data_IF_544387759569
#
_entry.id   IF_544387759569
#
_cell.length_a   1.000
_cell.length_b   1.000
_cell.length_c   1.000
_cell.angle_alpha   90.00
_cell.angle_beta   90.00
_cell.angle_gamma   90.00
#
_symmetry.space_group_name_H-M   'P 1'
#
loop_
_entity.id
_entity.type
_entity.pdbx_description
1 polymer ?
#
# COMPACT_ATOMS: atom_id res chain seq x y z
N UNK A 1 28.17 -16.55 19.81
CA UNK A 1 27.43 -16.35 20.42
C UNK A 1 26.26 -15.93 19.05
N UNK A 2 24.88 -16.00 19.26
CA UNK A 2 24.23 -16.16 17.88
C UNK A 2 23.50 -14.57 18.01
N UNK A 3 23.49 -14.12 16.47
CA UNK A 3 23.48 -12.44 15.78
C UNK A 3 22.11 -12.41 16.56
N UNK A 4 21.93 -10.87 16.65
CA UNK A 4 20.53 -10.37 16.93
C UNK A 4 19.83 -10.25 15.44
N UNK A 5 18.65 -10.54 15.50
CA UNK A 5 18.14 -9.73 14.10
C UNK A 5 17.08 -8.28 14.68
N UNK A 6 16.81 -7.74 13.15
CA UNK A 6 16.52 -6.24 13.80
C UNK A 6 15.25 -5.85 12.11
N UNK A 7 13.66 -6.00 12.44
CA UNK A 7 12.93 -6.27 11.60
C UNK A 7 12.12 -4.55 11.59
N UNK A 8 11.72 -3.85 10.54
CA UNK A 8 11.13 -2.56 10.43
C UNK A 8 9.78 -2.93 9.34
N UNK A 9 8.92 -1.74 9.75
CA UNK A 9 7.68 -1.45 8.68
C UNK A 9 8.26 -0.42 8.37
N UNK A 10 7.76 -0.05 6.98
CA UNK A 10 8.23 0.95 5.97
C UNK A 10 6.70 1.40 4.76
N UNK A 11 6.38 2.71 4.28
CA UNK A 11 5.80 3.04 3.71
C UNK A 11 3.58 2.79 3.81
N UNK A 12 2.99 3.13 2.93
CA UNK A 12 1.78 2.81 3.55
C UNK A 12 1.26 1.13 4.03
N UNK A 13 0.79 1.24 4.90
CA UNK A 13 0.27 0.02 5.54
C UNK A 13 -0.72 -0.53 4.57
N UNK A 14 -0.55 -2.25 5.17
CA UNK A 14 -1.87 -3.19 4.45
C UNK A 14 -2.49 -3.86 5.83
N UNK A 15 -3.78 -4.67 5.07
CA UNK A 15 -4.20 -5.35 5.99
C UNK A 15 -3.24 -6.39 6.61
N UNK A 16 -2.10 -6.80 5.80
CA UNK A 16 -1.39 -8.43 5.63
C UNK A 16 -0.13 -7.87 6.61
N UNK A 17 0.33 -6.99 6.57
CA UNK A 17 1.78 -6.14 6.65
C UNK A 17 2.53 -7.10 7.95
N UNK A 18 1.49 -7.04 9.05
CA UNK A 18 1.82 -7.46 10.15
C UNK A 18 2.46 -9.12 10.37
N UNK A 19 1.51 -9.95 9.26
CA UNK A 19 1.46 -10.98 8.76
C UNK A 19 2.98 -11.46 8.39
N UNK A 20 3.51 -10.57 7.10
CA UNK A 20 4.87 -10.36 7.29
C UNK A 20 5.57 -10.45 8.14
N UNK A 21 5.84 -9.72 9.33
CA UNK A 21 6.19 -9.33 10.36
C UNK A 21 6.07 -10.65 11.65
N UNK A 22 5.31 -11.14 11.19
CA UNK A 22 4.83 -12.46 12.48
C UNK A 22 5.60 -13.72 11.39
N UNK A 23 6.05 -13.57 10.13
CA UNK A 23 6.80 -14.73 9.70
C UNK A 23 8.48 -14.58 9.69
N UNK A 24 8.93 -13.20 9.75
CA UNK A 24 10.26 -12.61 10.04
C UNK A 24 10.52 -12.87 11.03
N UNK A 25 9.56 -12.87 12.49
CA UNK A 25 9.82 -12.88 14.07
C UNK A 25 9.75 -14.52 13.91
N UNK A 26 9.37 -15.47 13.94
CA UNK A 26 9.02 -16.66 13.89
C UNK A 26 10.02 -17.57 13.02
N UNK A 27 10.39 -17.03 11.71
CA UNK A 27 11.91 -17.40 11.31
C UNK A 27 12.95 -17.50 11.94
N UNK A 28 13.41 -16.16 12.48
CA UNK A 28 14.27 -15.70 13.15
C UNK A 28 14.52 -16.47 14.60
N UNK A 29 13.62 -16.81 15.00
CA UNK A 29 13.12 -17.60 16.44
C UNK A 29 14.00 -18.97 16.26
N UNK A 30 13.30 -19.44 15.09
CA UNK A 30 13.66 -20.97 14.66
C UNK A 30 14.72 -21.29 13.72
N UNK A 31 15.56 -20.69 13.57
CA UNK A 31 16.89 -20.22 12.77
C UNK A 31 17.85 -20.12 14.22
N UNK A 32 17.43 -19.64 15.30
CA UNK A 32 18.62 -19.75 16.74
C UNK A 32 18.69 -18.30 16.58
N UNK A 33 18.38 -17.17 16.35
CA UNK A 33 18.79 -16.29 16.04
C UNK A 33 18.43 -14.94 17.44
N UNK A 34 19.28 -14.64 18.36
CA UNK A 34 19.24 -14.20 19.69
C UNK A 34 17.84 -13.05 19.71
N UNK A 35 17.82 -12.36 20.34
CA UNK A 35 17.02 -11.45 20.05
C UNK A 35 16.64 -11.12 18.63
N UNK A 36 15.34 -10.61 18.46
CA UNK A 36 14.47 -10.03 17.39
C UNK A 36 14.07 -8.85 17.77
N UNK A 37 14.50 -7.72 17.48
CA UNK A 37 14.55 -6.51 17.45
C UNK A 37 13.12 -5.68 16.57
N UNK A 38 12.21 -4.63 16.68
CA UNK A 38 11.52 -4.06 16.24
C UNK A 38 11.58 -2.80 16.07
N UNK A 39 12.08 -2.26 14.71
CA UNK A 39 12.75 -0.13 14.46
C UNK A 39 10.69 0.26 14.79
N UNK A 40 10.49 0.62 15.92
CA UNK A 40 9.71 1.62 15.98
C UNK A 40 9.97 2.77 15.06
N UNK A 41 8.86 3.21 13.95
CA UNK A 41 8.69 3.78 12.93
C UNK A 41 9.59 3.66 11.63
N UNK A 42 10.38 2.49 11.31
CA UNK A 42 11.48 1.97 10.70
C UNK A 42 12.80 2.77 10.79
N UNK A 43 13.64 3.06 9.87
CA UNK A 43 14.11 3.76 9.99
C UNK A 43 14.63 5.11 10.48
N UNK A 44 13.66 5.92 10.60
CA UNK A 44 13.44 7.37 11.19
C UNK A 44 13.67 6.95 12.41
N UNK A 45 12.89 5.79 12.78
CA UNK A 45 12.63 5.70 14.46
C UNK A 45 14.09 4.66 14.50
N UNK A 46 14.92 4.33 14.17
CA UNK A 46 15.99 3.67 14.36
C UNK A 46 17.30 4.90 14.30
N UNK A 47 17.19 5.68 14.02
CA UNK A 47 18.24 6.84 14.07
C UNK A 47 17.91 7.44 15.37
N UNK A 48 16.92 7.20 16.10
CA UNK A 48 16.28 8.03 17.06
C UNK A 48 16.77 6.85 18.30
N UNK A 49 17.10 5.77 17.92
CA UNK A 49 17.27 4.54 18.85
C UNK A 49 15.88 3.90 19.35
N UNK A 50 14.70 4.15 18.40
CA UNK A 50 13.80 3.89 19.03
C UNK A 50 13.37 2.44 18.51
N UNK A 51 13.57 1.56 19.28
CA UNK A 51 13.63 -0.22 18.93
C UNK A 51 12.70 -0.78 20.47
N UNK A 52 12.16 -2.00 19.97
CA UNK A 52 11.61 -2.95 20.96
C UNK A 52 12.22 -4.08 21.07
N UNK A 53 12.09 -4.89 22.10
CA UNK A 53 12.28 -6.05 21.83
C UNK A 53 11.04 -7.23 21.76
N UNK A 54 11.07 -7.66 20.59
CA UNK A 54 9.53 -8.68 20.11
C UNK A 54 9.59 -9.66 20.81
N UNK A 55 10.71 -10.70 21.43
CA UNK A 55 10.52 -11.11 22.25
C UNK A 55 9.55 -11.01 23.91
N UNK A 56 9.77 -9.84 24.28
CA UNK A 56 8.95 -9.15 25.10
C UNK A 56 7.23 -9.53 24.93
N UNK A 57 6.88 -9.11 23.80
CA UNK A 57 6.12 -8.57 22.87
C UNK A 57 4.93 -9.70 22.41
N UNK A 58 5.56 -11.06 22.19
CA UNK A 58 5.41 -12.21 21.03
C UNK A 58 5.35 -13.07 21.89
N UNK A 59 4.74 -13.64 23.26
CA UNK A 59 5.20 -14.33 24.10
C UNK A 59 4.54 -15.99 24.18
N UNK A 60 3.38 -16.16 23.06
CA UNK A 60 2.40 -16.48 22.85
C UNK A 60 2.08 -16.94 21.11
N UNK A 61 2.02 -18.31 21.41
CA UNK A 61 0.95 -18.63 19.77
C UNK A 61 0.31 -17.73 19.60
N UNK A 62 -0.55 -17.34 20.54
CA UNK A 62 -1.90 -16.42 20.44
C UNK A 62 -1.50 -15.02 19.83
N UNK A 63 -0.65 -14.56 20.74
CA UNK A 63 0.23 -12.86 20.30
C UNK A 63 0.51 -13.22 18.39
N UNK A 64 1.04 -13.95 18.31
CA UNK A 64 1.32 -14.11 16.89
C UNK A 64 -0.17 -14.24 16.10
N UNK A 65 -1.31 -15.05 16.76
CA UNK A 65 -1.90 -15.31 15.53
C UNK A 65 -2.88 -13.81 15.56
N UNK A 66 -2.77 -13.05 16.64
CA UNK A 66 -3.36 -11.92 16.83
C UNK A 66 -2.49 -10.93 15.84
N UNK A 67 -1.38 -10.86 15.99
CA UNK A 67 -0.31 -9.99 15.38
C UNK A 67 -0.98 -10.23 13.47
N UNK A 68 -1.25 -11.42 13.10
CA UNK A 68 -1.02 -11.69 11.86
C UNK A 68 -2.55 -10.87 11.44
N UNK A 69 -3.25 -10.65 12.29
CA UNK A 69 -4.57 -10.33 11.81
C UNK A 69 -4.92 -8.73 12.15
N UNK A 70 -4.13 -8.35 12.77
CA UNK A 70 -4.39 -6.63 13.33
C UNK A 70 -3.83 -5.94 11.88
N UNK A 71 -4.66 -5.20 11.42
CA UNK A 71 -4.34 -4.10 10.24
C UNK A 71 -3.39 -3.51 10.77
N UNK A 72 -2.95 -2.67 9.67
CA UNK A 72 -1.72 -1.39 9.42
C UNK A 72 -0.64 -1.91 10.25
N UNK A 73 0.38 -1.16 10.27
CA UNK A 73 1.84 -1.22 11.00
C UNK A 73 1.92 -1.02 12.70
N UNK A 74 2.33 -2.35 12.48
CA UNK A 74 2.27 -3.03 14.35
C UNK A 74 3.25 -1.98 14.67
N UNK A 75 4.85 -2.07 14.47
CA UNK A 75 5.76 -1.14 14.78
C UNK A 75 5.83 0.52 13.76
N UNK A 76 4.75 0.75 13.65
CA UNK A 76 4.63 2.18 13.00
C UNK A 76 5.33 1.56 11.44
N UNK A 77 5.66 3.24 11.03
CA UNK A 77 5.96 2.98 9.80
C UNK A 77 6.73 4.65 9.61
N UNK A 78 7.49 4.82 8.53
CA UNK A 78 7.85 5.75 8.20
C UNK A 78 7.93 5.69 6.59
N UNK A 79 7.89 7.16 5.93
CA UNK A 79 8.17 7.70 4.95
C UNK A 79 9.75 8.71 4.97
N UNK A 80 11.00 7.92 5.02
CA UNK A 80 12.52 8.44 5.07
C UNK A 80 12.73 7.87 4.20
N UNK A 81 13.62 8.86 3.12
CA UNK A 81 14.36 8.84 2.08
C UNK A 81 15.65 8.94 2.12
N UNK A 82 17.00 7.21 2.26
CA UNK A 82 18.21 7.72 3.00
C UNK A 82 18.90 8.57 1.44
N UNK A 83 19.52 9.34 2.36
CA UNK A 83 20.22 10.42 1.45
C UNK A 83 21.28 9.26 0.60
N UNK A 84 22.24 9.98 -0.18
CA UNK A 84 23.29 9.38 -1.04
C UNK A 84 24.47 9.19 -0.29
N UNK A 85 25.18 8.04 0.18
CA UNK A 85 26.07 8.25 0.77
C UNK A 85 27.63 7.99 0.33
N UNK A 86 27.64 8.79 -0.80
CA UNK A 86 28.71 9.23 -1.50
C UNK A 86 28.63 10.93 -0.95
N UNK A 87 27.74 11.39 -0.21
CA UNK A 87 27.89 12.63 0.23
C UNK A 87 29.01 12.80 1.98
N UNK A 88 29.36 14.31 2.32
CA UNK A 88 29.53 13.52 4.03
C UNK A 88 28.76 13.56 4.78
N UNK A 89 27.46 14.35 4.51
CA UNK A 89 26.34 14.20 4.98
C UNK A 89 25.56 13.24 5.02
N UNK A 90 25.55 12.35 4.07
CA UNK A 90 24.78 11.50 3.64
C UNK A 90 25.40 10.31 4.37
N UNK A 91 26.92 10.16 4.03
CA UNK A 91 27.95 9.03 5.16
C UNK A 91 27.38 9.00 6.45
N UNK A 92 27.35 10.20 7.03
CA UNK A 92 27.20 10.29 8.34
C UNK A 92 25.86 9.90 8.90
N UNK A 93 24.71 9.95 8.25
CA UNK A 93 23.57 8.66 8.27
C UNK A 93 23.92 7.38 8.40
N UNK A 94 24.53 7.37 7.40
CA UNK A 94 24.46 5.59 7.45
C UNK A 94 25.57 5.01 8.43
N UNK A 95 26.89 5.72 9.31
CA UNK A 95 27.70 5.41 10.09
C UNK A 95 26.46 5.30 11.10
N UNK A 96 25.90 6.20 11.49
CA UNK A 96 25.52 6.49 12.79
C UNK A 96 24.17 5.33 13.25
N UNK A 97 23.40 4.78 11.65
CA UNK A 97 22.47 3.38 11.45
C UNK A 97 23.69 2.21 12.02
N UNK A 98 24.47 2.56 11.03
CA UNK A 98 25.58 1.21 11.25
C UNK A 98 26.25 1.40 12.96
N UNK A 99 26.65 2.28 13.38
CA UNK A 99 26.92 2.16 14.98
C UNK A 99 25.37 1.65 15.62
N UNK A 100 24.43 2.11 15.80
CA UNK A 100 23.20 1.38 16.44
C UNK A 100 23.10 0.07 16.11
N UNK A 101 23.28 -0.29 15.14
CA UNK A 101 23.44 -2.00 14.70
C UNK A 101 24.60 -2.70 15.07
N UNK A 102 25.45 -2.05 14.66
CA UNK A 102 26.70 -2.54 15.96
C UNK A 102 26.25 -2.63 17.63
N UNK A 103 26.20 -2.07 18.06
CA UNK A 103 25.53 -1.23 19.55
C UNK A 103 24.47 -2.93 19.82
N UNK A 104 23.37 -3.13 18.86
CA UNK A 104 22.44 -3.92 19.39
C UNK A 104 22.73 -5.17 18.67
N UNK A 105 24.28 -5.46 18.20
CA UNK A 105 24.84 -6.75 17.38
C UNK A 105 24.20 -7.64 16.54
N UNK A 106 23.40 -6.72 15.96
CA UNK A 106 22.50 -6.86 14.65
C UNK A 106 23.63 -7.68 13.40
N UNK A 107 22.67 -8.76 13.41
CA UNK A 107 23.62 -9.68 11.99
C UNK A 107 22.74 -10.07 10.84
N UNK A 108 21.33 -9.43 11.28
CA UNK A 108 20.33 -9.84 10.27
C UNK A 108 19.46 -8.64 10.04
N UNK A 109 18.98 -7.81 9.14
CA UNK A 109 18.10 -6.78 9.17
C UNK A 109 17.00 -7.01 7.98
N UNK A 110 15.75 -7.41 8.81
CA UNK A 110 14.95 -7.05 7.73
C UNK A 110 14.00 -5.94 7.65
N UNK A 111 13.35 -5.75 6.38
CA UNK A 111 12.73 -4.19 6.25
C UNK A 111 11.80 -4.33 5.13
N UNK A 112 10.42 -4.29 6.00
CA UNK A 112 9.10 -4.52 5.30
C UNK A 112 8.39 -3.54 4.58
N UNK A 113 8.40 -3.55 3.14
CA UNK A 113 7.94 -2.21 2.95
C UNK A 113 7.73 -2.51 0.71
N UNK A 114 7.41 -1.68 0.55
CA UNK A 114 7.21 -1.22 -1.32
C UNK A 114 8.70 -1.15 -1.74
N UNK A 115 8.26 -0.54 -2.63
CA UNK A 115 9.72 -0.25 -3.92
C UNK A 115 10.88 0.72 -2.88
N UNK A 116 10.23 2.00 -2.56
CA UNK A 116 11.06 2.86 -1.57
C UNK A 116 12.08 1.98 -0.43
N UNK A 117 11.11 0.95 -0.10
CA UNK A 117 11.51 0.21 1.05
C UNK A 117 12.75 -0.77 0.61
N UNK A 118 12.80 -1.24 -0.90
CA UNK A 118 13.68 -2.16 -1.54
C UNK A 118 14.84 -1.14 -2.14
N UNK A 119 14.67 0.23 -1.99
CA UNK A 119 15.82 1.10 -2.53
C UNK A 119 16.28 1.21 -1.40
N UNK A 120 15.78 0.87 -0.21
CA UNK A 120 16.83 1.45 1.60
C UNK A 120 17.38 0.48 1.52
N UNK A 121 17.18 -0.91 1.45
CA UNK A 121 17.88 -2.18 1.37
C UNK A 121 18.69 -1.82 0.18
N UNK A 122 19.17 -1.92 -0.44
CA UNK A 122 19.96 -1.75 -1.82
C UNK A 122 21.08 -0.70 -1.34
N UNK A 123 20.42 0.18 -0.78
CA UNK A 123 21.32 1.08 -0.56
C UNK A 123 22.45 0.55 0.72
N UNK A 124 22.01 0.32 2.28
CA UNK A 124 22.12 -0.08 3.46
C UNK A 124 23.16 -1.24 3.10
N UNK A 125 22.85 -2.40 2.23
CA UNK A 125 23.62 -3.46 1.67
C UNK A 125 24.79 -2.81 1.01
N UNK A 126 24.81 -1.86 -0.46
CA UNK A 126 25.86 -1.59 -0.77
C UNK A 126 27.00 -0.75 0.24
N UNK A 127 26.18 0.37 1.30
CA UNK A 127 27.24 1.21 2.34
C UNK A 127 27.70 -0.52 3.21
N UNK A 128 26.83 -0.87 3.46
CA UNK A 128 27.74 -2.57 4.36
C UNK A 128 28.81 -3.27 3.74
N UNK A 129 28.27 -3.33 1.98
CA UNK A 129 29.85 -4.03 1.73
C UNK A 129 30.55 -3.20 1.53
N UNK A 130 30.51 -1.61 1.53
CA UNK A 130 31.89 -0.73 1.47
C UNK A 130 32.46 -0.70 2.30
N UNK A 131 32.08 -0.87 3.77
CA UNK A 131 32.64 -0.88 5.02
C UNK A 131 33.07 -2.27 5.41
N UNK A 132 32.87 -3.29 4.93
CA UNK A 132 32.82 -4.38 5.08
C UNK A 132 32.46 -5.12 6.13
N UNK A 133 30.36 -5.06 6.57
CA UNK A 133 29.87 -5.33 7.67
C UNK A 133 29.66 -6.62 7.12
N UNK A 134 29.30 -7.35 8.03
CA UNK A 134 28.69 -8.87 7.81
C UNK A 134 27.12 -8.69 7.97
N UNK A 135 26.80 -8.00 8.23
CA UNK A 135 25.32 -7.70 8.71
C UNK A 135 24.16 -8.15 7.11
N UNK A 136 23.60 -8.78 7.14
CA UNK A 136 22.49 -9.42 6.33
C UNK A 136 21.27 -8.49 5.84
N UNK A 137 21.06 -7.50 4.93
CA UNK A 137 20.05 -6.94 4.54
C UNK A 137 19.25 -7.49 3.53
N UNK A 138 17.92 -7.70 3.93
CA UNK A 138 16.76 -8.45 3.49
C UNK A 138 15.94 -7.66 3.43
N UNK A 139 14.41 -7.50 2.05
CA UNK A 139 13.87 -6.58 1.83
C UNK A 139 12.84 -7.85 1.58
N UNK A 140 11.55 -7.15 2.39
CA UNK A 140 10.11 -7.86 2.58
C UNK A 140 9.40 -7.41 2.07
N UNK A 141 8.50 -7.89 0.23
CA UNK A 141 7.83 -7.01 -0.37
C UNK A 141 6.32 -7.07 0.00
N UNK A 142 6.19 -5.88 0.59
CA UNK A 142 4.74 -5.65 0.87
C UNK A 142 4.35 -4.10 -0.29
N UNK A 143 3.23 -4.16 -0.70
CA UNK A 143 2.24 -2.78 -1.71
C UNK A 143 0.65 -3.33 -1.73
N UNK A 144 0.13 -2.67 -1.77
CA UNK A 144 -1.41 -2.93 -2.21
C UNK A 144 -1.73 -2.62 -3.91
N UNK A 145 -0.58 -1.44 -3.98
CA UNK A 145 -0.63 -1.38 -6.10
C UNK A 145 -0.17 -2.91 -6.68
N UNK A 146 0.42 -3.46 -6.13
CA UNK A 146 1.02 -4.71 -7.11
C UNK A 146 1.77 -4.74 -8.22
N UNK A 147 2.67 -3.22 -8.19
CA UNK A 147 3.41 -2.40 -8.59
C UNK A 147 4.93 -3.00 -8.44
N UNK A 148 5.30 -4.44 -8.18
CA UNK A 148 6.55 -4.23 -7.76
C UNK A 148 7.08 -5.09 -8.83
N UNK A 149 8.41 -5.03 -9.41
CA UNK A 149 9.08 -5.86 -10.54
C UNK A 149 8.89 -7.38 -10.41
N UNK A 150 8.40 -8.49 -11.39
CA UNK A 150 9.12 -9.66 -11.44
C UNK A 150 8.42 -10.23 -10.18
N UNK A 151 7.31 -9.46 -9.81
CA UNK A 151 6.51 -10.34 -8.87
C UNK A 151 4.30 -10.27 -9.69
N UNK A 152 4.53 -11.85 -9.51
CA UNK A 152 2.72 -12.03 -9.73
C UNK A 152 1.61 -11.25 -8.83
N UNK A 153 1.80 -10.97 -7.52
CA UNK A 153 1.02 -10.67 -6.75
C UNK A 153 1.89 -10.12 -5.48
N UNK A 154 1.64 -8.97 -4.80
CA UNK A 154 2.49 -8.81 -3.74
C UNK A 154 1.63 -8.50 -2.74
N UNK A 155 2.24 -9.34 -1.62
CA UNK A 155 1.43 -9.08 0.11
C UNK A 155 0.83 -7.88 0.56
N UNK A 156 -0.23 -7.87 0.36
CA UNK A 156 -1.11 -7.10 0.38
C UNK A 156 -2.63 -6.09 -0.24
N UNK A 157 -1.90 -6.78 -1.81
CA UNK A 157 -2.67 -6.66 -2.98
C UNK A 157 -4.05 -7.18 -2.62
N UNK A 158 -4.28 -8.76 -2.48
CA UNK A 158 -5.11 -9.80 -2.51
C UNK A 158 -6.29 -9.51 -1.56
N UNK A 159 -6.17 -9.25 -0.93
CA UNK A 159 -6.79 -8.29 0.56
C UNK A 159 -7.37 -7.02 -0.09
N UNK A 160 -6.92 -6.20 -0.35
CA UNK A 160 -7.10 -5.31 -1.09
C UNK A 160 -8.21 -5.40 -2.46
N UNK A 161 -7.92 -6.21 -2.80
CA UNK A 161 -8.42 -6.58 -4.44
C UNK A 161 -9.91 -7.10 -3.98
N UNK A 162 -9.75 -8.27 -2.83
CA UNK A 162 -11.05 -8.50 -2.38
C UNK A 162 -11.93 -7.39 -1.66
N UNK A 163 -11.44 -6.60 -0.77
CA UNK A 163 -12.37 -5.10 -0.11
C UNK A 163 -13.17 -4.78 -1.07
N UNK A 164 -12.53 -4.23 -2.47
CA UNK A 164 -12.90 -3.50 -3.45
C UNK A 164 -13.80 -4.30 -4.15
N UNK A 165 -14.07 -6.17 -4.48
CA UNK A 165 -14.99 -6.64 -5.12
C UNK A 165 -15.94 -6.26 -4.46
N UNK A 166 -16.11 -6.28 -3.02
CA UNK A 166 -16.89 -6.82 -1.73
C UNK A 166 -17.92 -4.85 -1.59
N UNK A 167 -16.94 -4.33 -1.51
CA UNK A 167 -17.02 -2.99 -1.21
C UNK A 167 -18.36 -2.63 -2.85
N UNK A 168 -17.50 -2.59 -3.92
CA UNK A 168 -18.48 -2.14 -5.10
C UNK A 168 -19.39 -2.97 -5.46
N UNK A 169 -19.75 -4.43 -4.90
CA UNK A 169 -20.95 -5.24 -4.71
C UNK A 169 -22.11 -3.96 -3.84
N UNK A 170 -21.89 -4.08 -2.84
CA UNK A 170 -22.53 -2.80 -1.74
C UNK A 170 -22.74 -2.04 -2.59
N UNK A 171 -22.17 -0.75 -2.70
CA UNK A 171 -22.31 0.50 -3.63
C UNK A 171 -23.30 0.34 -4.87
N UNK A 172 -22.87 -0.88 -5.63
CA UNK A 172 -24.08 -1.15 -6.80
C UNK A 172 -25.47 -1.28 -6.34
N UNK A 173 -25.69 -2.14 -4.97
CA UNK A 173 -27.06 -2.36 -4.87
C UNK A 173 -27.57 -1.49 -3.85
N UNK A 174 -26.66 -0.39 -3.50
CA UNK A 174 -27.21 0.76 -3.22
C UNK A 174 -27.32 2.08 -4.26
N UNK A 175 -26.63 1.97 -5.01
CA UNK A 175 -26.68 2.84 -6.26
C UNK A 175 -28.71 2.70 -7.11
N UNK A 176 -28.44 1.22 -6.96
CA UNK A 176 -29.46 1.30 -8.32
C UNK A 176 -30.95 0.51 -7.52
N UNK A 177 -31.18 1.28 -6.40
CA UNK A 177 -32.27 1.12 -5.36
C UNK A 177 -33.05 2.17 -5.82
N UNK A 178 -33.16 3.31 -6.65
CA UNK A 178 -33.53 4.42 -6.64
C UNK A 178 -33.89 4.55 -8.58
N UNK A 179 -35.23 4.89 -9.02
CA UNK A 179 -35.30 4.70 -10.58
C UNK A 179 -35.07 6.21 -11.00
N UNK A 180 -34.09 6.73 -10.01
CA UNK A 180 -34.11 8.29 -10.86
C UNK A 180 -32.63 8.31 -11.65
N UNK A 181 -32.28 9.20 -12.39
CA UNK A 181 -30.69 9.53 -12.99
C UNK A 181 -29.99 10.11 -11.90
N UNK A 182 -29.18 8.95 -11.91
CA UNK A 182 -28.01 8.99 -10.69
C UNK A 182 -26.33 8.53 -11.23
N UNK A 183 -25.49 9.44 -10.76
CA UNK A 183 -24.15 8.61 -11.26
C UNK A 183 -23.19 8.88 -9.79
N UNK A 184 -22.78 7.51 -9.35
CA UNK A 184 -21.59 6.92 -8.49
C UNK A 184 -20.09 7.05 -9.22
N UNK A 185 -19.46 8.00 -8.30
CA UNK A 185 -17.77 7.76 -8.99
C UNK A 185 -17.20 7.16 -7.75
N UNK A 186 -16.55 6.42 -7.92
CA UNK A 186 -15.86 5.76 -6.45
C UNK A 186 -14.09 5.66 -6.87
N UNK A 187 -13.68 6.45 -6.24
CA UNK A 187 -12.23 6.37 -6.08
C UNK A 187 -11.72 5.26 -5.67
N UNK A 188 -10.37 4.98 -6.21
CA UNK A 188 -9.47 3.69 -5.40
C UNK A 188 -8.08 3.88 -5.99
N UNK A 189 -7.38 3.17 -4.64
CA UNK A 189 -5.86 3.78 -4.78
C UNK A 189 -5.39 2.96 -6.02
N UNK A 190 -4.43 3.43 -6.18
CA UNK A 190 -3.32 3.04 -7.64
C UNK A 190 -2.79 4.44 -8.24
N UNK A 191 -1.64 4.69 -7.88
CA UNK A 191 -1.10 5.77 -8.51
C UNK A 191 -0.80 5.56 -9.88
N UNK A 192 0.25 4.49 -10.46
CA UNK A 192 1.05 4.33 -11.50
C UNK A 192 0.21 3.03 -11.75
N UNK A 193 -0.53 1.88 -10.91
CA UNK A 193 -0.68 0.91 -11.45
C UNK A 193 -2.16 0.57 -10.96
N UNK A 194 -3.11 0.33 -11.92
CA UNK A 194 -4.58 0.27 -11.98
C UNK A 194 -5.26 -1.31 -11.52
N UNK A 195 -4.44 -2.13 -10.89
CA UNK A 195 -5.05 -3.63 -10.27
C UNK A 195 -5.86 -3.68 -10.05
N UNK A 196 -5.80 -2.26 -8.40
CA UNK A 196 -7.01 -2.63 -7.35
C UNK A 196 -8.26 -1.81 -8.28
N UNK A 197 -7.96 -0.89 -8.79
CA UNK A 197 -9.19 -0.23 -9.43
C UNK A 197 -10.04 -1.16 -10.44
N UNK A 198 -9.09 -2.40 -11.44
CA UNK A 198 -9.38 -3.12 -12.34
C UNK A 198 -10.03 -4.46 -11.59
N UNK A 199 -9.58 -4.82 -9.93
CA UNK A 199 -10.74 -5.30 -9.12
C UNK A 199 -12.27 -4.83 -8.73
N UNK A 200 -12.74 -3.70 -9.05
CA UNK A 200 -14.07 -3.66 -9.54
C UNK A 200 -14.31 -4.39 -9.79
N UNK A 201 -14.03 -4.96 -11.42
CA UNK A 201 -14.96 -5.93 -12.08
C UNK A 201 -15.16 -7.03 -11.06
N UNK A 202 -14.58 -7.36 -10.13
CA UNK A 202 -14.57 -8.52 -9.49
C UNK A 202 -16.29 -8.50 -9.08
N UNK A 203 -16.96 -7.13 -8.69
CA UNK A 203 -17.90 -7.11 -8.08
C UNK A 203 -19.21 -7.74 -8.93
N UNK A 204 -18.80 -8.19 -10.54
CA UNK A 204 -20.14 -8.74 -11.76
C UNK A 204 -20.04 -10.23 -10.91
N UNK A 205 -21.23 -10.73 -11.18
CA UNK A 205 -21.44 -12.08 -10.60
C UNK A 205 -22.79 -12.39 -11.28
N UNK A 206 -23.62 -13.34 -10.66
CA UNK A 206 -24.99 -13.84 -11.30
C UNK A 206 -26.19 -13.37 -10.11
N UNK A 207 -25.65 -11.98 -9.41
CA UNK A 207 -26.76 -11.30 -8.24
C UNK A 207 -25.98 -10.11 -8.95
N UNK A 208 -25.00 -9.28 -9.64
CA UNK A 208 -24.66 -7.96 -9.78
C UNK A 208 -24.06 -8.16 -10.87
N UNK A 209 -24.74 -6.91 -11.81
CA UNK A 209 -24.21 -6.71 -13.09
C UNK A 209 -22.83 -6.00 -13.27
N UNK A 210 -22.32 -5.20 -12.23
CA UNK A 210 -20.52 -5.32 -12.22
C UNK A 210 -20.84 -3.47 -12.03
N UNK A 211 -19.38 -2.96 -12.11
CA UNK A 211 -19.30 -1.63 -12.35
C UNK A 211 -19.73 -1.21 -14.09
N UNK A 212 -20.20 0.19 -14.22
CA UNK A 212 -20.19 0.50 -15.72
C UNK A 212 -19.24 0.79 -16.69
N UNK A 213 -18.46 1.30 -15.58
CA UNK A 213 -17.09 1.90 -16.62
C UNK A 213 -15.72 1.59 -15.31
N UNK A 214 -14.54 1.02 -15.47
CA UNK A 214 -13.56 1.22 -15.14
C UNK A 214 -12.41 2.61 -15.68
N UNK A 215 -11.96 2.88 -15.20
CA UNK A 215 -10.79 4.22 -15.60
C UNK A 215 -9.43 3.93 -14.97
N UNK A 216 -8.46 3.44 -15.59
CA UNK A 216 -7.27 3.29 -15.28
C UNK A 216 -6.33 4.44 -15.52
N UNK A 217 -5.09 4.32 -14.25
CA UNK A 217 -4.03 5.68 -14.74
C UNK A 217 -3.19 5.24 -16.01
N UNK A 218 -2.98 4.02 -16.34
CA UNK A 218 -2.73 3.51 -17.96
C UNK A 218 -2.89 3.99 -19.28
N UNK A 219 -4.11 4.55 -19.18
CA UNK A 219 -5.01 4.88 -20.38
C UNK A 219 -5.10 6.45 -20.10
N UNK A 220 -4.18 7.32 -21.56
CA UNK A 220 -4.59 8.33 -21.01
C UNK A 220 -6.22 9.14 -20.99
N UNK A 221 -6.66 10.01 -20.14
CA UNK A 221 -7.94 10.32 -19.47
C UNK A 221 -8.35 11.70 -20.60
N UNK A 222 -9.49 12.07 -20.47
CA UNK A 222 -10.00 12.42 -21.85
C UNK A 222 -11.45 13.17 -21.12
N UNK A 223 -11.38 14.36 -20.16
CA UNK A 223 -12.78 14.57 -19.23
C UNK A 223 -14.28 14.84 -20.31
N UNK A 224 -13.80 15.54 -21.44
CA UNK A 224 -15.00 15.58 -22.31
C UNK A 224 -15.59 13.96 -22.81
N UNK A 225 -14.82 13.26 -23.56
CA UNK A 225 -15.34 11.80 -23.93
C UNK A 225 -15.54 10.68 -22.65
N UNK A 226 -15.33 11.18 -21.29
CA UNK A 226 -15.98 10.76 -20.01
C UNK A 226 -17.32 11.49 -20.08
N UNK A 227 -17.41 12.50 -20.36
CA UNK A 227 -19.20 13.14 -20.20
C UNK A 227 -19.95 12.50 -20.70
N UNK A 228 -19.25 12.17 -22.20
CA UNK A 228 -20.30 11.99 -23.44
C UNK A 228 -20.44 10.64 -23.08
N UNK A 229 -19.62 9.68 -22.10
CA UNK A 229 -19.90 8.00 -22.34
C UNK A 229 -20.83 7.86 -21.54
N UNK A 230 -20.83 8.99 -20.24
CA UNK A 230 -21.92 8.94 -18.82
C UNK A 230 -23.02 9.09 -19.41
N UNK A 231 -22.90 10.40 -20.20
CA UNK A 231 -24.43 10.56 -21.30
C UNK A 231 -25.05 9.75 -21.87
N UNK A 232 -24.50 8.73 -22.87
CA UNK A 232 -24.90 7.64 -23.61
C UNK A 232 -24.95 6.35 -22.84
N UNK A 233 -24.36 6.26 -21.61
CA UNK A 233 -25.06 5.19 -20.66
C UNK A 233 -26.42 5.78 -19.94
N UNK A 234 -26.69 6.79 -19.84
CA UNK A 234 -27.89 7.02 -18.43
C UNK A 234 -29.05 7.09 -19.59
N UNK A 235 -28.80 6.79 -21.01
CA UNK A 235 -29.80 6.91 -21.76
C UNK A 235 -30.55 5.12 -22.11
N UNK A 236 -29.74 4.27 -21.27
CA UNK A 236 -29.51 3.03 -21.22
C UNK A 236 -30.40 2.43 -19.69
N UNK A 237 -29.24 3.37 -19.26
CA UNK A 237 -30.01 3.26 -17.48
C UNK A 237 -30.04 4.13 -16.54
N UNK A 238 -30.85 4.14 -15.77
CA UNK A 238 -30.72 5.86 -14.79
C UNK A 238 -29.59 5.57 -14.11
N UNK A 239 -28.96 4.43 -13.15
CA UNK A 239 -28.24 4.19 -12.43
C UNK A 239 -26.74 3.85 -12.92
N UNK A 240 -25.70 5.14 -12.75
CA UNK A 240 -24.32 4.61 -13.73
C UNK A 240 -23.79 4.35 -11.83
N UNK A 241 -22.30 3.62 -12.23
CA UNK A 241 -21.49 3.04 -10.43
C UNK A 241 -20.00 3.01 -11.85
N UNK A 242 -19.23 4.05 -11.43
CA UNK A 242 -17.90 4.56 -12.03
C UNK A 242 -17.17 4.00 -11.30
N UNK A 243 -15.83 3.51 -11.46
CA UNK A 243 -14.76 2.93 -10.11
C UNK A 243 -13.66 3.67 -11.38
N UNK A 244 -12.87 4.58 -10.82
CA UNK A 244 -11.53 5.38 -11.35
C UNK A 244 -10.20 5.55 -10.59
N UNK A 245 -8.99 4.89 -10.99
CA UNK A 245 -8.09 5.15 -9.55
C UNK A 245 -7.41 6.50 -9.46
N UNK A 246 -7.57 7.09 -8.49
CA UNK A 246 -6.58 8.34 -7.75
C UNK A 246 -5.64 8.63 -8.73
N UNK A 247 -5.05 7.63 -9.37
CA UNK A 247 -3.96 7.99 -10.53
C UNK A 247 -4.24 8.10 -11.80
N UNK A 248 -5.40 8.56 -12.51
CA UNK A 248 -5.59 8.67 -13.93
C UNK A 248 -5.26 9.81 -14.90
N UNK A 249 -4.51 9.74 -15.37
CA UNK A 249 -3.66 11.25 -16.28
C UNK A 249 -4.62 11.20 -17.15
N UNK A 250 -4.39 12.95 -17.68
CA UNK A 250 -4.43 13.51 -19.10
C UNK A 250 -3.16 13.50 -19.99
N UNK A 251 -3.72 13.09 -21.22
CA UNK A 251 -2.99 13.18 -22.33
C UNK A 251 -1.04 14.02 -21.81
N UNK A 252 -1.29 14.92 -21.42
CA UNK A 252 -0.27 15.80 -20.83
C UNK A 252 0.54 15.68 -19.89
N UNK A 253 0.26 14.39 -19.21
CA UNK A 253 0.53 13.83 -18.38
C UNK A 253 0.16 14.95 -16.58
N UNK A 254 -0.44 15.59 -16.81
CA UNK A 254 -1.10 16.00 -15.13
C UNK A 254 -2.59 15.29 -15.06
N UNK A 255 -2.30 14.90 -13.52
CA UNK A 255 -3.55 14.14 -12.80
C UNK A 255 -4.77 14.89 -12.97
N UNK A 256 -5.73 13.95 -13.15
CA UNK A 256 -7.02 14.88 -13.20
C UNK A 256 -7.32 15.57 -11.72
N UNK A 257 -6.58 14.81 -10.93
CA UNK A 257 -7.30 15.61 -9.55
C UNK A 257 -6.98 17.32 -9.27
N UNK A 258 -5.65 17.37 -10.09
CA UNK A 258 -4.94 18.75 -10.29
C UNK A 258 -5.78 19.74 -10.77
N UNK A 259 -6.75 19.19 -11.28
CA UNK A 259 -7.74 19.48 -12.13
C UNK A 259 -8.79 20.56 -11.33
N UNK A 260 -8.83 20.06 -9.48
CA UNK A 260 -9.81 20.94 -8.38
C UNK A 260 -8.92 21.81 -8.34
N UNK A 261 -9.45 22.76 -8.00
CA UNK A 261 -9.09 23.97 -7.20
C UNK A 261 -8.17 23.71 -5.68
N UNK A 262 -8.20 22.66 -5.30
CA UNK A 262 -7.79 21.98 -3.77
C UNK A 262 -5.92 22.01 -3.78
N UNK A 263 -5.93 22.38 -2.62
CA UNK A 263 -4.09 22.44 -2.28
C UNK A 263 -3.96 20.95 -2.44
N UNK A 264 -2.98 20.17 -3.08
CA UNK A 264 -2.19 18.98 -2.96
C UNK A 264 -1.06 18.93 -1.79
N UNK A 265 -1.05 18.28 -0.84
CA UNK A 265 -0.33 18.40 -0.01
C UNK A 265 1.17 17.57 -0.28
N UNK A 266 2.31 17.49 -0.50
CA UNK A 266 3.01 16.66 -1.05
C UNK A 266 3.75 15.66 0.43
N UNK A 267 3.95 14.49 -0.18
CA UNK A 267 4.51 13.42 1.25
C UNK A 267 6.11 14.17 1.10
N UNK A 268 6.93 13.23 2.26
CA UNK A 268 8.30 13.05 2.32
C UNK A 268 9.00 12.25 1.21
N UNK A 269 8.45 11.85 0.34
CA UNK A 269 9.06 10.66 -0.84
C UNK A 269 8.51 12.25 -2.17
N UNK A 270 8.37 13.23 -2.15
CA UNK A 270 8.26 14.04 -3.01
C UNK A 270 6.59 13.33 -4.31
N UNK A 271 5.85 12.82 -3.47
CA UNK A 271 4.71 12.42 -4.08
C UNK A 271 3.67 13.34 -3.85
N UNK A 272 2.87 13.70 -4.84
CA UNK A 272 1.49 14.33 -4.75
C UNK A 272 0.71 13.91 -3.60
N UNK A 273 -0.21 13.81 -3.06
CA UNK A 273 -1.47 13.36 -2.43
C UNK A 273 -2.28 12.95 -3.51
N UNK A 274 -2.95 12.20 -3.81
CA UNK A 274 -3.65 12.02 -5.29
C UNK A 274 -5.33 12.02 -4.42
N UNK A 275 -5.52 12.57 -4.15
CA UNK A 275 -7.16 13.04 -3.99
C UNK A 275 -7.83 13.40 -4.18
N UNK A 276 -9.50 13.35 -4.71
CA UNK A 276 -10.12 14.38 -5.40
C UNK A 276 -10.70 13.85 -7.02
N UNK A 277 -10.29 12.89 -7.23
CA UNK A 277 -10.61 12.87 -8.54
C UNK A 277 -11.55 12.44 -8.97
N UNK A 278 -12.90 11.73 -8.02
CA UNK A 278 -13.73 11.29 -8.10
C UNK A 278 -14.68 12.53 -7.74
N UNK A 279 -14.20 13.37 -6.89
CA UNK A 279 -14.72 14.39 -6.80
C UNK A 279 -14.80 15.86 -7.76
N UNK A 280 -14.26 15.91 -8.34
CA UNK A 280 -13.90 16.81 -10.11
C UNK A 280 -14.80 16.01 -10.98
N UNK A 281 -14.64 14.76 -11.26
CA UNK A 281 -15.14 14.17 -11.53
C UNK A 281 -17.30 14.25 -12.00
N UNK A 282 -17.40 13.90 -10.49
CA UNK A 282 -18.74 13.86 -10.16
C UNK A 282 -19.10 15.47 -10.09
N UNK A 283 -18.43 16.24 -9.61
CA UNK A 283 -19.09 17.46 -9.69
C UNK A 283 -19.22 17.97 -11.52
N UNK A 284 -17.87 17.81 -12.15
CA UNK A 284 -18.06 18.10 -13.85
C UNK A 284 -19.32 17.38 -14.29
N UNK A 285 -19.61 16.00 -14.45
CA UNK A 285 -21.09 15.55 -14.27
C UNK A 285 -22.25 15.66 -14.40
N UNK A 286 -21.99 15.93 -12.88
CA UNK A 286 -23.72 17.16 -12.46
C UNK A 286 -23.67 18.41 -13.17
N UNK A 287 -22.51 19.06 -13.54
CA UNK A 287 -22.75 20.66 -13.64
C UNK A 287 -23.22 20.35 -15.18
N UNK A 288 -22.61 19.43 -16.08
CA UNK A 288 -22.84 19.20 -17.40
C UNK A 288 -23.89 18.38 -18.48
N UNK A 289 -24.64 17.63 -17.32
CA UNK A 289 -25.54 16.77 -17.56
C UNK A 289 -26.67 16.65 -16.70
N UNK A 290 -26.81 17.65 -15.50
CA UNK A 290 -27.85 18.38 -15.06
C UNK A 290 -28.66 17.07 -14.29
N UNK A 291 -27.84 15.96 -13.72
CA UNK A 291 -27.85 14.93 -13.03
C UNK A 291 -27.23 14.85 -11.62
N UNK A 292 -28.50 13.70 -10.72
CA UNK A 292 -27.03 13.70 -9.43
C UNK A 292 -26.30 12.83 -9.53
N UNK A 293 -25.08 13.16 -8.37
CA UNK A 293 -24.01 12.31 -8.26
C UNK A 293 -23.77 12.45 -7.25
N UNK A 294 -22.55 11.23 -6.68
CA UNK A 294 -21.87 11.06 -5.48
C UNK A 294 -20.50 10.57 -5.86
N UNK A 295 -19.87 11.10 -5.33
CA UNK A 295 -18.03 10.56 -5.15
C UNK A 295 -18.38 9.85 -3.36
N UNK A 296 -17.43 8.88 -3.82
CA UNK A 296 -17.26 7.99 -2.84
C UNK A 296 -15.37 7.87 -3.37
N UNK A 297 -14.65 8.37 -2.06
CA UNK A 297 -13.07 8.23 -1.72
C UNK A 297 -13.21 7.17 -0.97
N UNK A 298 -12.21 5.75 -1.46
CA UNK A 298 -12.01 4.79 -0.70
C UNK A 298 -10.92 4.97 0.44
N UNK A 299 -10.18 5.51 0.07
CA UNK A 299 -9.09 5.97 0.60
C UNK A 299 -8.34 4.98 1.45
N UNK A 300 -7.93 5.38 2.84
CA UNK A 300 -7.50 4.26 3.76
C UNK A 300 -7.88 2.95 4.17
N UNK A 301 -9.43 2.89 4.09
CA UNK A 301 -10.04 1.81 4.18
C UNK A 301 -9.86 0.58 3.36
N UNK A 302 -9.08 0.60 1.90
CA UNK A 302 -8.88 0.06 1.02
C UNK A 302 -7.37 -1.14 1.44
N UNK A 303 -7.01 -0.27 2.39
CA UNK A 303 -5.75 -1.00 2.80
C UNK A 303 -5.64 -1.19 4.45
N UNK A 304 -6.60 -1.51 4.85
CA UNK A 304 -6.61 -1.32 6.51
C UNK A 304 -8.06 -2.15 7.08
N UNK A 305 -8.58 -2.85 6.04
CA UNK A 305 -9.91 -3.81 6.06
C UNK A 305 -9.75 -5.10 6.96
N UNK A 306 -9.40 -5.17 8.01
CA UNK A 306 -8.66 -6.45 8.64
C UNK A 306 -10.18 -7.35 8.78
N UNK A 307 -11.65 -7.17 8.17
CA UNK A 307 -12.20 -7.93 8.22
C UNK A 307 -12.77 -8.88 7.05
N UNK A 308 -11.92 -8.27 5.66
CA UNK A 308 -12.51 -8.24 4.85
C UNK A 308 -10.86 -9.34 4.38
N UNK A 309 -10.21 -9.52 5.45
CA UNK A 309 -8.94 -9.72 4.76
C UNK A 309 -8.23 -11.00 4.43
N UNK A 310 -7.90 -11.46 3.16
CA UNK A 310 -7.56 -12.46 2.51
C UNK A 310 -7.16 -13.26 3.04
N UNK A 311 -7.73 -14.98 2.89
CA UNK A 311 -6.67 -15.79 4.35
C UNK A 311 -5.75 -16.48 3.32
N UNK A 312 -5.65 -16.39 1.88
CA UNK A 312 -4.34 -16.74 1.17
C UNK A 312 -2.94 -15.52 1.41
N UNK A 313 -3.48 -14.51 1.16
CA UNK A 313 -2.80 -13.28 1.62
C UNK A 313 -2.32 -13.02 2.85
N UNK A 314 -2.70 -13.37 3.94
CA UNK A 314 -2.30 -13.67 5.33
C UNK A 314 -1.10 -14.60 4.83
N UNK A 315 -1.62 -15.73 4.77
CA UNK A 315 -0.64 -17.16 4.34
C UNK A 315 0.36 -16.77 3.66
N UNK A 316 0.45 -16.24 2.54
CA UNK A 316 1.38 -15.82 1.74
C UNK A 316 2.76 -14.68 2.26
N UNK A 317 1.79 -13.86 2.83
CA UNK A 317 2.58 -12.38 3.48
C UNK A 317 3.21 -13.10 4.75
N UNK A 318 2.96 -14.18 5.50
CA UNK A 318 3.65 -14.74 6.46
C UNK A 318 4.81 -15.45 5.98
N UNK A 319 4.48 -16.56 4.31
CA UNK A 319 5.93 -17.43 4.12
C UNK A 319 6.58 -16.83 3.30
N UNK A 320 6.52 -15.43 2.68
CA UNK A 320 7.24 -14.77 1.96
C UNK A 320 8.76 -14.81 3.19
N UNK A 321 8.59 -14.44 4.04
CA UNK A 321 9.12 -14.43 4.87
C UNK A 321 10.27 -15.51 5.62
N UNK A 322 9.54 -16.43 5.51
CA UNK A 322 10.16 -17.69 5.35
C UNK A 322 11.57 -18.14 4.54
N UNK A 323 11.22 -17.67 3.19
CA UNK A 323 12.10 -18.02 2.19
C UNK A 323 13.32 -16.79 2.15
N UNK A 324 12.97 -15.62 2.49
CA UNK A 324 13.99 -14.53 2.89
C UNK A 324 15.07 -14.82 3.90
N UNK A 325 15.15 -15.69 4.64
CA UNK A 325 15.64 -16.16 5.74
C UNK A 325 16.57 -17.44 5.85
N UNK A 326 16.71 -18.03 4.36
CA UNK A 326 17.32 -18.91 3.83
C UNK A 326 19.11 -18.90 3.64
#
# INVERSE_FOLDING_TARGET
MAKNAIVGQSGGPTSVINSSLAGVYESCKRRGAGKVYGMMHGVAGLLERRVCVLDDKLKSAMDIELLKRTPSSYLGSCRYKLPDWHTAEGEAVYQKLFEILSELDIGYFFYIGGNDSMDTIGKLADYGAHIGSDIRFMGVPKTIDNDLMVTDHTPGYGSAAKYIGVVMKEIIRDATVYGTKYVTIVEIMGRNAGWLTAAASLAKGEDCEGVDMICLPEVPFNVDRFVEKVERMQKEKPSIVIAVSEGVKLADGRYVCELADDVHAVDAFDHIALTGTARFLANTVARRLDTKTRCIELSTLQRCAGHLTSRTDITEAYQVDRKSVV
#
